data_IF_116501129241
#
_entry.id   IF_116501129241
#
_cell.length_a   1.000
_cell.length_b   1.000
_cell.length_c   1.000
_cell.angle_alpha   90.00
_cell.angle_beta   90.00
_cell.angle_gamma   90.00
#
_symmetry.space_group_name_H-M   'P 1'
#
loop_
_entity.id
_entity.type
_entity.pdbx_description
1 polymer ?
#
# COMPACT_ATOMS: atom_id res chain seq x y z
N UNK A 1 -32.21 8.42 -4.08
CA UNK A 1 -31.24 9.03 -3.43
C UNK A 1 -31.42 8.25 -2.35
N UNK A 2 -30.54 7.21 -1.88
CA UNK A 2 -30.40 6.95 -0.52
C UNK A 2 -29.49 7.80 -0.09
N UNK A 3 -30.03 8.79 0.84
CA UNK A 3 -29.08 9.57 1.72
C UNK A 3 -29.16 8.54 3.29
N UNK A 4 -27.59 7.96 3.50
CA UNK A 4 -27.60 7.26 5.01
C UNK A 4 -27.31 8.18 5.82
N UNK A 5 -27.83 8.98 6.75
CA UNK A 5 -27.07 9.72 7.74
C UNK A 5 -27.00 8.57 8.75
N UNK A 6 -25.92 8.40 9.21
CA UNK A 6 -25.77 7.56 10.53
C UNK A 6 -26.24 8.70 11.50
N UNK A 7 -26.51 7.90 12.85
CA UNK A 7 -26.93 8.45 13.88
C UNK A 7 -25.61 8.59 14.99
N UNK A 8 -24.80 9.67 15.06
CA UNK A 8 -24.19 9.58 16.39
C UNK A 8 -24.93 9.15 17.48
N UNK A 9 -23.63 8.12 18.19
CA UNK A 9 -24.30 7.57 19.79
C UNK A 9 -23.56 8.31 20.56
N UNK A 10 -24.35 8.11 21.52
CA UNK A 10 -24.62 9.21 23.12
C UNK A 10 -23.33 8.96 23.67
N UNK A 11 -22.41 9.47 24.17
CA UNK A 11 -21.03 9.45 25.42
C UNK A 11 -20.80 7.76 25.25
N UNK A 12 -20.23 7.47 24.74
CA UNK A 12 -19.46 6.06 24.50
C UNK A 12 -18.79 6.02 22.93
N UNK A 13 -18.68 4.63 22.30
CA UNK A 13 -17.83 4.35 21.04
C UNK A 13 -19.20 5.56 20.15
N UNK A 14 -18.36 5.87 19.30
CA UNK A 14 -18.85 6.20 17.67
C UNK A 14 -19.70 5.80 17.37
N UNK A 15 -20.84 6.07 16.99
CA UNK A 15 -22.34 5.33 16.14
C UNK A 15 -21.75 4.52 14.91
N UNK A 16 -21.85 3.28 15.18
CA UNK A 16 -21.38 2.20 13.85
C UNK A 16 -22.31 2.94 12.96
N UNK A 17 -22.48 3.05 11.49
CA UNK A 17 -22.90 2.82 10.30
C UNK A 17 -22.73 1.85 9.37
N UNK A 18 -23.92 0.98 9.15
CA UNK A 18 -24.16 0.30 8.19
C UNK A 18 -25.12 0.18 7.18
N UNK A 19 -24.55 0.29 5.65
CA UNK A 19 -25.72 -0.01 4.94
C UNK A 19 -25.34 -1.43 4.27
N UNK A 20 -26.19 -2.10 4.51
CA UNK A 20 -26.46 -3.39 3.26
C UNK A 20 -27.73 -3.46 2.48
N UNK A 21 -27.10 -4.07 1.90
CA UNK A 21 -28.40 -4.01 0.47
C UNK A 21 -28.73 -3.17 -0.37
N UNK A 22 -28.14 -2.58 -1.18
CA UNK A 22 -28.51 -1.01 -2.10
C UNK A 22 -29.17 -2.26 -3.75
N UNK A 23 -30.59 -2.21 -3.86
CA UNK A 23 -31.26 -3.14 -5.00
C UNK A 23 -31.68 -2.52 -5.23
N UNK A 24 -31.97 -2.63 -7.05
CA UNK A 24 -32.79 -1.79 -7.88
C UNK A 24 -32.28 -0.97 -8.68
N UNK A 25 -33.08 0.53 -9.45
CA UNK A 25 -32.11 1.14 -10.34
C UNK A 25 -31.41 2.32 -9.75
N UNK A 26 -30.27 2.54 -10.56
CA UNK A 26 -29.26 3.14 -10.38
C UNK A 26 -29.31 4.39 -9.22
N UNK A 27 -28.79 4.58 -8.09
CA UNK A 27 -28.52 5.25 -7.23
C UNK A 27 -27.66 6.64 -7.32
N UNK A 28 -27.69 8.41 -7.21
CA UNK A 28 -27.10 9.17 -7.45
C UNK A 28 -25.93 9.43 -6.60
N UNK A 29 -25.63 8.73 -5.57
CA UNK A 29 -24.11 8.37 -4.80
C UNK A 29 -24.26 7.97 -3.29
N UNK A 30 -23.53 7.74 -2.55
CA UNK A 30 -23.53 7.26 -1.06
C UNK A 30 -22.47 8.21 -0.58
N UNK A 31 -23.11 9.10 0.87
CA UNK A 31 -22.09 9.92 1.13
C UNK A 31 -22.88 9.66 3.05
N UNK A 32 -21.83 9.06 3.55
CA UNK A 32 -21.74 8.70 5.00
C UNK A 32 -20.78 9.25 5.87
N UNK A 33 -20.87 9.44 7.04
CA UNK A 33 -19.74 10.61 8.11
C UNK A 33 -20.35 9.18 9.35
N UNK A 34 -19.57 8.97 9.86
CA UNK A 34 -19.91 8.35 11.41
C UNK A 34 -19.57 9.15 12.79
N UNK A 35 -19.59 8.88 13.45
CA UNK A 35 -19.54 9.68 15.08
C UNK A 35 -17.88 9.36 15.17
N UNK A 36 -17.80 10.58 16.29
CA UNK A 36 -16.14 10.70 16.93
C UNK A 36 -16.53 9.67 17.73
N UNK A 37 -15.94 9.05 18.82
CA UNK A 37 -15.65 8.45 19.83
C UNK A 37 -15.57 9.69 21.33
N UNK A 38 -16.31 9.27 22.13
CA UNK A 38 -16.29 10.37 23.33
C UNK A 38 -14.82 10.25 23.91
N UNK A 39 -14.90 11.53 24.40
CA UNK A 39 -13.19 11.94 25.24
C UNK A 39 -13.29 10.88 26.64
N UNK A 40 -12.48 10.78 27.14
CA UNK A 40 -12.79 9.81 28.46
C UNK A 40 -13.26 11.22 29.54
N UNK A 41 -14.05 10.55 30.73
CA UNK A 41 -13.95 11.43 31.59
C UNK A 41 -13.01 11.54 32.40
N UNK A 42 -13.09 12.42 32.90
CA UNK A 42 -11.72 13.13 34.08
C UNK A 42 -11.79 12.44 35.14
N UNK A 43 -10.57 11.78 36.04
CA UNK A 43 -10.87 11.45 36.69
C UNK A 43 -10.82 11.73 38.05
N UNK A 44 -11.57 11.25 39.29
CA UNK A 44 -11.92 12.11 40.05
C UNK A 44 -11.18 12.51 40.86
N UNK A 45 -11.48 13.70 42.09
CA UNK A 45 -10.49 14.51 42.99
C UNK A 45 -10.05 13.46 43.99
N UNK A 46 -9.95 12.20 43.71
CA UNK A 46 -9.43 11.27 44.73
C UNK A 46 -7.80 10.45 44.25
N UNK A 47 -7.13 10.67 44.90
CA UNK A 47 -5.50 10.50 45.04
C UNK A 47 -5.19 9.65 44.02
N UNK A 48 -6.09 8.76 43.68
CA UNK A 48 -5.44 7.07 43.26
C UNK A 48 -6.66 7.54 42.09
N UNK A 49 -7.76 8.20 41.35
CA UNK A 49 -8.38 8.12 40.36
C UNK A 49 -7.78 8.28 39.06
N UNK A 50 -7.56 7.28 38.49
CA UNK A 50 -7.26 6.88 37.19
C UNK A 50 -8.21 8.31 36.14
N UNK A 51 -7.20 8.38 35.06
CA UNK A 51 -8.11 9.04 33.87
C UNK A 51 -8.89 8.09 33.54
N UNK A 52 -9.80 8.10 32.74
CA UNK A 52 -10.26 7.43 31.66
C UNK A 52 -10.13 7.06 30.40
N UNK A 53 -10.24 6.37 29.49
CA UNK A 53 -9.81 6.03 28.16
C UNK A 53 -10.76 6.87 27.33
N UNK A 54 -10.91 7.26 26.07
CA UNK A 54 -11.44 7.72 25.32
C UNK A 54 -11.57 6.84 24.41
N UNK A 55 -12.83 6.58 23.93
CA UNK A 55 -13.93 5.76 23.20
C UNK A 55 -13.34 5.49 22.00
N UNK A 56 -13.86 4.39 21.20
CA UNK A 56 -13.46 4.44 19.68
C UNK A 56 -14.32 5.42 18.83
N UNK A 57 -13.90 5.81 18.01
CA UNK A 57 -14.39 6.06 16.67
C UNK A 57 -15.85 5.33 16.31
N UNK A 58 -16.37 5.85 15.43
CA UNK A 58 -17.77 4.95 14.72
C UNK A 58 -17.03 4.64 13.20
N UNK A 59 -17.09 3.38 13.53
CA UNK A 59 -16.86 2.29 12.19
C UNK A 59 -17.84 2.74 11.03
N UNK A 60 -17.43 2.27 9.66
CA UNK A 60 -18.99 2.13 8.63
C UNK A 60 -18.37 0.86 7.81
N UNK A 61 -19.71 0.32 7.30
CA UNK A 61 -19.73 -0.54 6.69
C UNK A 61 -20.78 -0.92 5.51
N UNK A 62 -19.96 -0.85 4.59
CA UNK A 62 -20.62 -1.15 2.63
C UNK A 62 -20.81 -2.07 2.71
N UNK A 63 -21.81 -3.10 2.33
CA UNK A 63 -21.91 -4.43 1.29
C UNK A 63 -23.21 -4.49 0.78
N UNK A 64 -23.52 -5.67 -0.08
CA UNK A 64 -23.82 -5.78 -0.89
C UNK A 64 -24.59 -5.12 -1.92
N UNK A 65 -24.08 -4.10 -2.71
CA UNK A 65 -24.63 -3.23 -3.72
C UNK A 65 -24.45 -3.45 -5.01
N UNK A 66 -25.58 -3.84 -5.16
CA UNK A 66 -25.93 -4.80 -6.77
C UNK A 66 -26.22 -3.69 -7.93
N UNK A 67 -26.79 -2.10 -7.12
CA UNK A 67 -27.34 -1.43 -8.02
C UNK A 67 -26.20 -0.87 -8.72
N UNK A 68 -26.24 0.19 -9.77
CA UNK A 68 -25.24 1.22 -10.21
C UNK A 68 -25.43 2.12 -9.73
N UNK A 69 -24.24 2.54 -9.35
CA UNK A 69 -24.24 4.07 -8.56
C UNK A 69 -23.89 4.70 -9.55
N UNK A 70 -24.41 6.18 -10.44
CA UNK A 70 -23.95 7.06 -10.91
C UNK A 70 -23.07 8.13 -10.50
N UNK A 71 -23.36 8.48 -9.05
CA UNK A 71 -22.83 9.18 -8.15
C UNK A 71 -21.59 8.69 -7.71
N UNK A 72 -20.75 9.66 -6.53
CA UNK A 72 -19.81 9.49 -6.00
C UNK A 72 -20.18 8.54 -4.74
N UNK A 73 -19.05 7.04 -4.39
CA UNK A 73 -19.10 6.69 -2.69
C UNK A 73 -17.89 7.51 -2.14
N UNK A 74 -18.75 8.54 -1.23
CA UNK A 74 -17.97 9.30 0.00
C UNK A 74 -18.20 8.62 1.32
N UNK A 75 -17.36 7.77 2.02
CA UNK A 75 -17.29 7.26 3.46
C UNK A 75 -15.79 7.56 4.04
N UNK A 76 -16.60 7.92 5.79
CA UNK A 76 -15.63 8.65 6.81
C UNK A 76 -16.12 8.22 7.81
N UNK A 77 -14.96 7.60 8.32
CA UNK A 77 -15.37 7.17 9.83
C UNK A 77 -15.13 7.83 11.08
N UNK A 78 -15.27 7.79 12.19
CA UNK A 78 -14.95 8.53 13.11
C UNK A 78 -13.89 8.76 13.85
N UNK A 79 -13.09 9.86 14.55
CA UNK A 79 -11.70 9.50 15.33
C UNK A 79 -12.12 9.15 16.56
N UNK A 80 -11.28 8.70 17.31
CA UNK A 80 -10.84 8.23 18.57
C UNK A 80 -11.00 9.21 19.51
N UNK A 81 -11.66 9.10 21.04
CA UNK A 81 -11.72 9.74 21.60
C UNK A 81 -10.39 10.16 22.05
N UNK A 82 -10.25 11.37 22.74
CA UNK A 82 -8.54 11.23 23.71
C UNK A 82 -8.99 10.58 25.07
N UNK A 83 -8.40 10.63 25.42
CA UNK A 83 -8.28 9.66 27.03
C UNK A 83 -8.12 11.03 27.86
N UNK A 84 -8.12 10.77 29.47
CA UNK A 84 -8.72 11.97 30.20
C UNK A 84 -7.84 12.05 31.40
N UNK A 85 -6.88 13.07 31.21
CA UNK A 85 -6.05 13.14 32.44
C UNK A 85 -6.46 12.75 34.26
N UNK A 86 -5.73 11.89 34.85
CA UNK A 86 -5.50 11.50 36.11
C UNK A 86 -5.98 12.73 37.15
N UNK A 87 -6.80 12.58 38.36
CA UNK A 87 -6.01 13.34 39.45
C UNK A 87 -5.14 13.39 39.58
N UNK A 88 -4.53 13.38 41.30
CA UNK A 88 -3.40 14.65 41.94
C UNK A 88 -2.60 12.93 41.28
N UNK A 89 -2.83 12.01 41.37
CA UNK A 89 -1.71 10.64 41.76
C UNK A 89 -2.11 9.58 40.54
N UNK A 90 -3.28 9.80 39.81
CA UNK A 90 -3.89 8.26 38.58
C UNK A 90 -2.97 8.31 37.67
N UNK A 91 -3.33 7.57 37.04
CA UNK A 91 -2.71 7.24 35.80
C UNK A 91 -3.72 7.72 34.62
N UNK A 92 -2.91 8.75 33.41
CA UNK A 92 -3.42 8.70 32.18
C UNK A 92 -4.66 7.90 31.73
N UNK A 93 -5.56 8.36 31.27
CA UNK A 93 -6.85 7.40 30.65
C UNK A 93 -5.92 7.28 28.88
N UNK A 94 -6.02 5.87 28.26
CA UNK A 94 -5.71 5.60 26.89
C UNK A 94 -6.72 6.62 25.89
N UNK A 95 -6.21 6.59 24.76
CA UNK A 95 -7.12 7.29 23.67
C UNK A 95 -7.55 6.07 22.84
N UNK A 96 -8.91 6.53 21.98
CA UNK A 96 -9.60 5.62 21.92
C UNK A 96 -8.91 5.53 20.35
N UNK A 97 -9.37 4.29 19.96
CA UNK A 97 -9.00 3.91 18.57
C UNK A 97 -9.95 4.99 17.78
N UNK A 98 -9.36 4.63 16.03
CA UNK A 98 -10.15 5.55 15.07
C UNK A 98 -10.96 4.18 14.02
N UNK A 99 -12.51 5.28 13.90
CA UNK A 99 -13.32 4.13 13.21
C UNK A 99 -13.07 3.43 11.96
N UNK A 100 -12.84 2.35 11.45
CA UNK A 100 -12.21 1.62 10.48
C UNK A 100 -13.72 1.49 9.14
N UNK A 101 -13.29 1.73 8.01
CA UNK A 101 -14.46 1.20 6.90
C UNK A 101 -14.07 0.04 6.18
N UNK A 102 -15.74 -0.54 6.37
CA UNK A 102 -15.20 -1.57 5.33
C UNK A 102 -16.42 -1.85 3.91
N UNK A 103 -15.69 -2.11 3.05
CA UNK A 103 -16.50 -2.10 1.60
C UNK A 103 -16.43 -3.15 1.07
N UNK A 104 -17.45 -3.87 0.74
CA UNK A 104 -17.16 -5.18 0.49
C UNK A 104 -18.33 -6.06 -0.57
N UNK A 105 -18.44 -6.49 -1.69
CA UNK A 105 -19.51 -7.43 -1.94
C UNK A 105 -20.12 -6.05 -3.29
N UNK A 106 -19.20 -4.99 -4.21
CA UNK A 106 -19.77 -4.12 -4.96
C UNK A 106 -19.56 -4.50 -6.33
N UNK A 107 -21.39 -4.51 -6.38
CA UNK A 107 -21.33 -5.35 -7.85
C UNK A 107 -21.98 -4.58 -8.90
N UNK A 108 -22.71 -3.41 -8.60
CA UNK A 108 -22.89 -2.36 -9.34
C UNK A 108 -21.84 -1.43 -10.12
N UNK A 109 -21.70 -1.06 -11.28
CA UNK A 109 -20.68 0.03 -11.87
C UNK A 109 -20.97 1.06 -11.18
N UNK A 110 -19.73 1.62 -10.80
CA UNK A 110 -19.64 3.06 -10.01
C UNK A 110 -19.19 4.09 -11.58
N UNK A 111 -20.31 5.06 -11.73
CA UNK A 111 -19.59 5.89 -12.67
C UNK A 111 -18.90 6.95 -11.88
N UNK A 112 -19.40 6.89 -10.27
CA UNK A 112 -17.73 8.53 -9.68
C UNK A 112 -16.78 7.95 -9.07
N UNK A 113 -16.47 8.81 -8.26
CA UNK A 113 -15.22 8.61 -7.41
C UNK A 113 -15.92 7.70 -6.13
N UNK A 114 -14.59 6.65 -5.80
CA UNK A 114 -14.63 5.72 -4.38
C UNK A 114 -13.58 6.94 -3.53
N UNK A 115 -14.26 7.26 -2.48
CA UNK A 115 -13.89 8.13 -1.36
C UNK A 115 -13.56 7.47 -0.26
N UNK A 116 -12.91 6.68 0.66
CA UNK A 116 -12.67 6.48 2.05
C UNK A 116 -11.57 6.84 2.73
N UNK A 117 -12.46 7.50 3.94
CA UNK A 117 -11.26 8.04 5.19
C UNK A 117 -11.49 7.58 6.35
N UNK A 118 -10.66 7.00 6.98
CA UNK A 118 -11.17 6.66 8.22
C UNK A 118 -10.27 7.25 9.00
N UNK A 119 -10.98 7.33 10.85
CA UNK A 119 -10.90 7.92 11.84
C UNK A 119 -9.23 8.02 12.10
N UNK A 120 -8.85 8.90 12.15
CA UNK A 120 -7.35 9.03 13.65
C UNK A 120 -7.20 8.27 14.95
N UNK A 121 -6.48 7.57 15.46
CA UNK A 121 -6.89 7.54 16.67
C UNK A 121 -6.74 8.46 18.08
N UNK A 122 -7.66 8.58 18.97
CA UNK A 122 -7.53 9.32 19.95
C UNK A 122 -6.12 10.11 20.77
N UNK A 123 -5.38 11.15 21.42
CA UNK A 123 -4.68 11.02 22.08
C UNK A 123 -4.57 10.34 23.23
N UNK A 124 -3.64 9.86 23.76
CA UNK A 124 -2.99 9.28 24.95
C UNK A 124 -3.22 10.66 26.37
N UNK A 125 -3.58 10.94 27.25
CA UNK A 125 -3.40 11.55 28.56
C UNK A 125 -2.39 11.76 28.92
N UNK A 126 -1.98 12.92 29.48
CA UNK A 126 -0.67 13.37 29.84
C UNK A 126 -0.96 12.41 31.49
N UNK A 127 0.34 12.15 31.69
CA UNK A 127 0.48 11.95 33.30
C UNK A 127 0.97 12.97 34.46
N UNK A 128 0.46 12.81 35.71
CA UNK A 128 0.54 13.84 37.15
C UNK A 128 1.57 13.68 37.66
N UNK A 129 2.21 14.25 38.24
CA UNK A 129 3.04 13.99 39.01
C UNK A 129 4.33 13.37 38.84
N UNK A 130 4.64 12.08 39.55
CA UNK A 130 5.16 11.04 39.30
C UNK A 130 4.69 9.56 38.49
N UNK A 131 3.58 10.22 37.63
CA UNK A 131 2.70 9.25 37.39
C UNK A 131 3.19 8.80 35.66
N UNK A 132 3.08 6.99 35.23
CA UNK A 132 3.40 7.44 33.49
C UNK A 132 1.83 8.15 33.01
N UNK A 133 2.15 8.50 31.40
CA UNK A 133 1.41 8.78 30.85
C UNK A 133 0.22 7.91 30.14
N UNK A 134 -0.31 7.83 29.25
CA UNK A 134 -1.55 7.04 28.52
C UNK A 134 -0.93 6.65 27.29
N UNK A 135 -0.85 5.48 27.00
CA UNK A 135 -0.86 5.25 25.43
C UNK A 135 -2.40 5.90 24.16
N UNK A 136 -1.44 6.23 23.63
CA UNK A 136 -2.65 6.77 22.18
C UNK A 136 -3.28 5.61 21.47
N UNK A 137 -4.59 6.20 20.71
CA UNK A 137 -5.22 5.07 20.00
C UNK A 137 -4.91 4.65 18.82
N UNK A 138 -4.84 3.86 18.19
CA UNK A 138 -5.01 3.91 17.06
C UNK A 138 -5.64 3.95 15.57
N UNK A 139 -4.94 4.37 14.60
CA UNK A 139 -5.84 5.03 13.57
C UNK A 139 -6.28 3.71 13.27
N UNK A 140 -7.79 4.11 12.44
CA UNK A 140 -8.61 3.45 11.67
C UNK A 140 -8.41 2.62 10.24
N UNK A 141 -8.31 1.29 10.39
CA UNK A 141 -8.06 0.97 9.04
C UNK A 141 -9.27 0.78 7.67
N UNK A 142 -8.75 0.63 6.33
CA UNK A 142 -9.79 0.73 4.91
C UNK A 142 -9.32 -0.76 4.67
N UNK A 143 -10.65 -1.29 4.41
CA UNK A 143 -11.04 -2.72 3.78
C UNK A 143 -11.59 -2.58 2.44
N UNK A 144 -11.17 -2.37 1.40
CA UNK A 144 -12.03 -2.30 0.32
C UNK A 144 -11.54 -3.39 -0.50
N UNK A 145 -13.57 -3.92 -0.72
CA UNK A 145 -13.12 -5.55 -2.07
C UNK A 145 -14.56 -4.88 -3.24
N UNK A 146 -13.70 -4.47 -4.27
CA UNK A 146 -14.50 -4.42 -5.35
C UNK A 146 -14.56 -5.12 -6.54
N UNK A 147 -15.66 -5.85 -6.82
CA UNK A 147 -15.93 -6.15 -7.99
C UNK A 147 -16.63 -5.89 -9.22
N UNK A 148 -16.63 -4.73 -9.33
CA UNK A 148 -17.17 -3.67 -10.44
C UNK A 148 -16.37 -2.76 -11.07
N UNK A 149 -16.50 -2.27 -12.31
CA UNK A 149 -15.32 -1.27 -13.19
C UNK A 149 -15.99 0.30 -12.13
N UNK A 150 -15.12 0.85 -12.31
CA UNK A 150 -15.06 2.13 -11.46
C UNK A 150 -14.64 3.29 -12.47
N UNK A 151 -15.21 3.89 -13.13
CA UNK A 151 -15.11 5.03 -14.17
C UNK A 151 -14.34 6.16 -13.52
N UNK A 152 -14.32 6.96 -12.24
CA UNK A 152 -13.96 7.84 -11.29
C UNK A 152 -12.39 7.78 -10.63
N UNK A 153 -12.12 8.17 -9.69
CA UNK A 153 -10.90 7.84 -8.96
C UNK A 153 -11.38 6.60 -7.48
N UNK A 154 -10.66 6.30 -7.17
CA UNK A 154 -10.42 5.72 -5.61
C UNK A 154 -9.49 6.21 -4.80
N UNK A 155 -9.79 6.59 -3.75
CA UNK A 155 -8.52 7.50 -2.82
C UNK A 155 -9.21 6.75 -1.63
N UNK A 156 -7.92 6.39 -0.98
CA UNK A 156 -7.96 5.28 -0.20
C UNK A 156 -6.97 6.33 1.17
N UNK A 157 -7.78 6.72 2.31
CA UNK A 157 -7.15 7.36 2.97
C UNK A 157 -7.36 6.27 4.60
N UNK A 158 -6.31 5.71 5.29
CA UNK A 158 -5.98 5.12 6.77
C UNK A 158 -5.45 6.45 7.55
N UNK A 159 -6.27 6.34 8.49
CA UNK A 159 -6.43 7.00 9.70
C UNK A 159 -5.01 6.88 10.41
N UNK A 160 -4.54 8.03 11.26
CA UNK A 160 -3.30 8.57 11.48
C UNK A 160 -3.00 7.74 12.82
N UNK A 161 -2.10 7.34 13.52
CA UNK A 161 -2.16 7.26 15.34
C UNK A 161 -2.25 8.16 15.73
N UNK A 162 -3.05 7.92 17.21
CA UNK A 162 -2.69 9.11 18.08
C UNK A 162 -1.61 9.71 19.08
N UNK A 163 -1.58 11.02 19.10
CA UNK A 163 -0.18 11.28 20.01
C UNK A 163 -0.28 10.76 21.35
N UNK A 164 0.63 10.21 21.98
CA UNK A 164 0.70 9.16 23.07
C UNK A 164 0.67 10.86 23.95
N UNK A 165 0.02 11.02 25.20
CA UNK A 165 0.42 11.45 26.76
C UNK A 165 1.75 12.16 26.99
N UNK A 166 1.98 13.09 27.64
CA UNK A 166 3.56 13.07 27.80
C UNK A 166 3.31 12.78 30.02
N UNK A 167 4.92 12.25 30.15
CA UNK A 167 4.59 12.09 31.21
C UNK A 167 4.97 13.01 32.28
N UNK A 168 4.63 13.16 33.47
CA UNK A 168 4.22 14.05 34.52
C UNK A 168 5.83 14.53 34.95
N UNK A 169 6.21 15.74 35.43
CA UNK A 169 7.38 15.87 35.99
C UNK A 169 8.38 15.60 36.60
N UNK A 170 8.09 13.82 37.32
CA UNK A 170 8.74 13.53 38.41
C UNK A 170 9.21 12.08 37.59
N UNK A 171 9.67 10.77 38.04
CA UNK A 171 10.36 9.69 37.39
C UNK A 171 8.70 8.40 36.36
N UNK A 172 7.88 9.44 36.10
CA UNK A 172 7.08 8.94 35.06
C UNK A 172 7.26 8.89 33.66
N UNK A 173 7.22 7.62 33.53
CA UNK A 173 7.65 6.91 31.67
C UNK A 173 6.90 7.79 30.54
N UNK A 174 7.21 7.97 29.50
CA UNK A 174 6.47 8.04 28.90
C UNK A 174 5.55 6.99 28.12
N UNK A 175 4.83 7.33 27.90
CA UNK A 175 3.79 6.53 26.78
C UNK A 175 3.84 5.99 25.38
N UNK A 176 3.31 5.32 24.76
CA UNK A 176 3.78 4.84 23.14
C UNK A 176 2.69 5.63 22.03
N UNK A 177 2.94 5.96 21.28
CA UNK A 177 2.09 6.92 19.84
C UNK A 177 1.22 5.62 19.54
N UNK A 178 0.68 5.88 19.20
CA UNK A 178 -0.58 4.89 18.54
C UNK A 178 -0.01 4.24 17.31
N UNK A 179 -0.33 3.40 16.55
CA UNK A 179 -0.17 3.06 15.05
C UNK A 179 -0.69 3.40 14.16
N UNK A 180 -0.42 3.84 13.03
CA UNK A 180 -1.32 4.65 11.95
C UNK A 180 -2.29 3.44 11.81
N UNK A 181 -3.43 3.44 10.77
CA UNK A 181 -4.09 2.63 10.12
C UNK A 181 -3.45 1.71 8.99
N UNK A 182 -4.28 0.41 8.76
CA UNK A 182 -3.68 -0.50 7.98
C UNK A 182 -4.62 -0.52 6.68
N UNK A 183 -4.18 -0.41 5.44
CA UNK A 183 -5.23 -0.72 4.06
C UNK A 183 -4.34 -1.63 3.13
N UNK A 184 -6.15 -2.29 3.28
CA UNK A 184 -5.86 -3.77 2.35
C UNK A 184 -7.01 -3.26 1.20
N UNK A 185 -6.72 -3.42 -0.24
CA UNK A 185 -7.83 -3.61 -1.11
C UNK A 185 -7.65 -4.48 -2.22
N UNK A 186 -8.61 -5.01 -2.15
CA UNK A 186 -9.21 -6.33 -3.40
C UNK A 186 -9.69 -5.39 -4.69
N UNK A 187 -9.00 -5.39 -5.90
CA UNK A 187 -9.56 -5.06 -7.03
C UNK A 187 -9.91 -5.69 -8.21
N UNK A 188 -10.91 -5.86 -8.79
CA UNK A 188 -11.08 -7.02 -9.99
C UNK A 188 -11.70 -6.50 -11.26
N UNK A 189 -11.32 -5.17 -10.85
CA UNK A 189 -11.99 -4.82 -12.38
C UNK A 189 -11.53 -3.34 -12.52
N UNK A 190 -11.68 -2.79 -13.51
CA UNK A 190 -10.97 -1.22 -14.11
C UNK A 190 -11.48 -0.25 -13.38
N UNK A 191 -10.46 0.55 -13.28
CA UNK A 191 -10.40 1.92 -12.53
C UNK A 191 -9.93 3.21 -13.02
N UNK A 192 -10.81 3.86 -14.28
CA UNK A 192 -10.62 5.14 -14.70
C UNK A 192 -10.13 5.81 -14.45
N UNK A 193 -9.94 6.30 -13.52
CA UNK A 193 -9.05 7.26 -12.70
C UNK A 193 -8.27 6.96 -12.04
N UNK A 194 -7.60 8.16 -11.48
CA UNK A 194 -6.47 7.69 -10.63
C UNK A 194 -6.82 7.24 -8.82
N UNK A 195 -5.29 6.11 -8.55
CA UNK A 195 -5.46 5.33 -7.16
C UNK A 195 -4.70 6.38 -7.02
N UNK A 196 -5.41 6.73 -5.79
CA UNK A 196 -4.40 7.26 -4.38
C UNK A 196 -4.73 6.54 -3.16
N UNK A 197 -3.28 6.60 -2.51
CA UNK A 197 -3.23 5.53 -1.24
C UNK A 197 -2.23 6.32 -0.32
N UNK A 198 -3.29 6.59 1.02
CA UNK A 198 -2.61 6.81 1.52
C UNK A 198 -2.72 6.47 3.07
N UNK A 199 -1.52 5.58 3.75
CA UNK A 199 -1.52 5.00 4.98
C UNK A 199 -1.79 6.10 6.43
N UNK A 200 -1.93 5.41 7.05
CA UNK A 200 -2.14 5.88 8.29
C UNK A 200 -0.62 6.42 8.88
N UNK A 201 -0.56 7.52 9.16
CA UNK A 201 1.11 7.92 10.14
C UNK A 201 1.11 7.64 11.40
N UNK A 202 2.72 7.54 11.52
CA UNK A 202 2.58 7.12 13.41
C UNK A 202 2.44 7.89 14.61
N UNK A 203 1.42 7.90 15.22
CA UNK A 203 1.45 8.83 16.24
C UNK A 203 2.88 9.18 16.89
N UNK A 204 3.37 10.46 17.81
CA UNK A 204 4.38 10.39 18.35
C UNK A 204 4.30 10.36 19.66
N UNK A 205 5.35 9.92 19.81
CA UNK A 205 5.80 9.43 21.68
C UNK A 205 5.05 10.57 22.45
N UNK A 206 5.32 10.47 23.73
CA UNK A 206 4.94 11.06 24.44
C UNK A 206 6.74 11.29 25.38
N UNK A 207 6.26 13.01 25.81
CA UNK A 207 7.64 13.27 26.27
C UNK A 207 7.74 12.89 27.66
N UNK A 208 8.65 12.21 28.01
CA UNK A 208 9.31 11.61 28.95
C UNK A 208 9.50 13.32 30.30
N UNK A 209 9.31 12.27 31.61
CA UNK A 209 10.21 13.02 32.94
C UNK A 209 11.56 13.02 32.72
N UNK A 210 11.85 11.82 34.04
CA UNK A 210 13.37 11.25 34.41
C UNK A 210 12.87 9.76 34.33
N UNK A 211 12.02 9.21 33.45
CA UNK A 211 11.48 8.22 33.47
C UNK A 211 12.36 7.48 32.09
N UNK A 212 11.79 6.53 31.54
CA UNK A 212 12.02 5.82 30.12
C UNK A 212 11.16 6.76 29.09
N UNK A 213 11.38 6.65 27.70
CA UNK A 213 10.95 7.16 26.60
C UNK A 213 10.26 5.96 26.34
N UNK A 214 8.71 6.59 26.25
CA UNK A 214 7.89 5.97 25.08
C UNK A 214 8.68 5.62 23.43
N UNK A 215 7.64 4.83 23.13
CA UNK A 215 8.22 3.99 21.72
C UNK A 215 7.17 4.78 21.01
N UNK A 216 7.62 5.32 20.00
CA UNK A 216 6.86 5.28 18.66
C UNK A 216 5.48 4.01 17.81
N UNK A 217 4.43 4.97 17.60
CA UNK A 217 3.87 3.79 16.85
C UNK A 217 4.00 3.32 15.36
N UNK A 218 3.81 2.04 15.29
CA UNK A 218 4.55 1.65 13.84
C UNK A 218 3.33 2.56 12.41
N UNK A 219 3.82 3.07 11.29
CA UNK A 219 3.40 3.10 10.28
C UNK A 219 2.15 2.23 10.04
N UNK A 220 1.07 2.64 9.59
CA UNK A 220 0.19 1.50 8.44
C UNK A 220 0.61 0.80 7.53
N UNK A 221 0.38 -0.80 7.48
CA UNK A 221 0.76 -1.15 6.11
C UNK A 221 0.01 -0.90 4.94
N UNK A 222 0.20 -0.62 3.99
CA UNK A 222 -0.72 -0.31 2.72
C UNK A 222 -0.76 -1.61 1.62
N UNK A 223 -1.61 -2.42 1.40
CA UNK A 223 -1.73 -3.34 0.49
C UNK A 223 -2.74 -3.40 -0.78
N UNK A 224 -2.37 -3.45 -2.16
CA UNK A 224 -3.44 -3.51 -2.88
C UNK A 224 -3.24 -4.76 -3.60
N UNK A 225 -4.34 -5.65 -3.72
CA UNK A 225 -4.12 -6.79 -4.64
C UNK A 225 -4.71 -6.49 -5.81
N UNK A 226 -4.43 -6.29 -7.12
CA UNK A 226 -5.09 -6.67 -8.09
C UNK A 226 -5.50 -8.03 -9.02
N UNK A 227 -6.75 -8.41 -8.86
CA UNK A 227 -7.12 -10.11 -8.93
C UNK A 227 -8.38 -10.30 -9.76
N UNK A 228 -8.48 -10.52 -11.12
CA UNK A 228 -9.20 -10.40 -11.70
C UNK A 228 -8.64 -11.24 -13.11
N UNK A 229 -9.83 -12.06 -13.04
CA UNK A 229 -10.14 -13.38 -14.46
C UNK A 229 -10.39 -12.96 -15.86
N UNK A 230 -10.51 -11.36 -16.15
CA UNK A 230 -10.07 -10.49 -17.69
C UNK A 230 -9.19 -9.49 -17.36
N UNK A 231 -8.91 -9.18 -18.89
CA UNK A 231 -8.49 -8.15 -18.69
C UNK A 231 -8.71 -6.89 -18.16
N UNK A 232 -8.02 -6.10 -17.70
CA UNK A 232 -8.85 -4.69 -17.20
C UNK A 232 -7.17 -3.65 -16.82
N UNK A 233 -7.98 -2.45 -16.30
CA UNK A 233 -6.91 -1.24 -16.49
C UNK A 233 -7.24 -0.55 -15.36
N UNK A 234 -5.58 0.40 -15.04
CA UNK A 234 -5.93 1.21 -13.82
C UNK A 234 -5.68 2.81 -14.85
N UNK A 235 -6.28 3.40 -15.31
CA UNK A 235 -6.54 4.24 -16.26
C UNK A 235 -5.71 5.75 -16.02
N UNK A 236 -5.72 5.90 -14.72
CA UNK A 236 -5.04 7.45 -14.25
C UNK A 236 -3.83 6.69 -13.20
N UNK A 237 -2.95 7.81 -12.60
CA UNK A 237 -1.98 7.21 -12.10
C UNK A 237 -1.79 6.60 -10.73
N UNK A 238 -1.46 5.85 -10.07
CA UNK A 238 -1.20 4.97 -8.94
C UNK A 238 -0.22 6.15 -8.30
N UNK A 239 -0.77 6.49 -7.04
CA UNK A 239 0.27 7.28 -5.88
C UNK A 239 -0.34 7.14 -5.09
N UNK A 240 1.18 7.49 -3.91
CA UNK A 240 1.19 6.93 -2.57
C UNK A 240 1.33 8.35 -2.09
N UNK A 241 0.80 8.48 -0.87
CA UNK A 241 0.59 9.56 0.50
C UNK A 241 2.65 9.42 1.00
N UNK A 242 3.06 8.26 1.57
CA UNK A 242 4.60 8.27 1.93
C UNK A 242 5.44 7.23 1.29
N UNK A 243 6.54 7.73 1.15
CA UNK A 243 7.46 7.24 0.24
C UNK A 243 8.04 5.74 0.71
N UNK A 244 7.72 4.97 0.11
CA UNK A 244 8.35 3.30 0.28
C UNK A 244 7.56 2.69 0.73
N UNK A 245 6.44 2.98 1.13
CA UNK A 245 4.91 2.47 2.05
C UNK A 245 4.11 1.93 1.35
N UNK A 246 3.79 1.04 -0.20
CA UNK A 246 2.71 1.04 -0.09
C UNK A 246 3.12 -0.40 -1.18
N UNK A 247 2.11 -1.25 -0.86
CA UNK A 247 2.63 -2.74 -1.61
C UNK A 247 1.42 -2.89 -2.82
N UNK A 248 1.47 -3.03 -3.58
CA UNK A 248 1.29 -3.81 -4.82
C UNK A 248 1.21 -5.00 -5.37
N UNK A 249 0.33 -5.84 -5.41
CA UNK A 249 0.20 -6.98 -5.74
C UNK A 249 -0.77 -7.29 -7.33
N UNK A 250 0.32 -7.90 -8.19
CA UNK A 250 -0.93 -7.98 -9.51
C UNK A 250 -0.51 -9.79 -9.41
N UNK A 251 -1.96 -10.25 -9.17
CA UNK A 251 -2.20 -11.87 -9.40
C UNK A 251 -3.45 -11.95 -9.86
N UNK A 252 -3.31 -11.23 -11.87
CA UNK A 252 -4.35 -11.67 -12.35
C UNK A 252 -4.17 -13.13 -13.22
N UNK A 253 -3.87 -14.18 -12.87
CA UNK A 253 -3.87 -15.32 -13.96
C UNK A 253 -3.32 -15.35 -15.27
N UNK A 254 -3.72 -15.50 -16.14
CA UNK A 254 -2.73 -15.68 -17.56
C UNK A 254 -3.68 -14.37 -18.49
N UNK A 255 -4.37 -13.69 -17.56
CA UNK A 255 -4.89 -11.83 -18.38
C UNK A 255 -3.85 -11.34 -17.83
N UNK A 256 -4.23 -9.93 -18.39
CA UNK A 256 -3.56 -8.74 -18.71
C UNK A 256 -3.88 -7.47 -18.51
N UNK A 257 -3.28 -6.74 -16.73
CA UNK A 257 -3.47 -6.11 -15.92
C UNK A 257 -2.24 -4.12 -16.83
N UNK A 258 -3.64 -3.44 -17.10
CA UNK A 258 -2.48 -2.66 -17.92
C UNK A 258 -2.73 -1.18 -16.81
N UNK A 259 -1.58 -0.46 -16.73
CA UNK A 259 -1.78 0.72 -15.73
C UNK A 259 -1.36 1.83 -16.65
N UNK A 260 -2.41 2.82 -17.34
CA UNK A 260 -2.21 3.30 -18.41
C UNK A 260 -1.32 4.43 -18.34
N UNK A 261 -1.00 4.94 -16.82
CA UNK A 261 -0.19 6.08 -16.16
C UNK A 261 0.88 5.91 -15.52
N UNK A 262 1.75 6.44 -14.90
CA UNK A 262 2.46 6.63 -14.00
C UNK A 262 2.11 5.62 -12.61
N UNK A 263 3.31 4.82 -12.19
CA UNK A 263 3.11 4.55 -10.66
C UNK A 263 4.55 4.98 -9.62
N UNK A 264 3.97 5.70 -8.63
CA UNK A 264 4.60 6.36 -7.96
C UNK A 264 5.29 8.07 -8.76
N UNK A 265 6.09 8.68 -8.09
CA UNK A 265 7.06 9.41 -8.51
C UNK A 265 8.43 9.50 -7.90
N UNK A 266 9.09 10.07 -8.97
CA UNK A 266 10.75 10.41 -8.04
C UNK A 266 10.96 10.57 -6.63
N UNK A 267 9.89 11.52 -6.05
CA UNK A 267 10.05 11.93 -4.97
C UNK A 267 9.15 10.86 -3.90
N UNK A 268 8.23 10.38 -4.17
CA UNK A 268 7.42 9.61 -3.60
C UNK A 268 7.35 7.89 -4.23
N UNK A 269 8.16 7.59 -3.56
CA UNK A 269 7.83 6.01 -4.28
C UNK A 269 6.80 5.01 -4.07
N UNK A 270 6.38 4.26 -5.08
CA UNK A 270 6.06 2.80 -4.17
C UNK A 270 6.91 1.87 -3.54
N UNK A 271 6.59 1.33 -2.19
CA UNK A 271 7.56 0.67 -1.61
C UNK A 271 8.19 -0.76 -2.45
N UNK A 272 6.81 -1.35 -2.82
CA UNK A 272 7.12 -2.55 -3.37
C UNK A 272 5.62 -2.67 -4.46
N UNK A 273 6.31 -3.41 -5.80
CA UNK A 273 5.83 -3.57 -6.77
C UNK A 273 5.85 -5.31 -7.39
N UNK A 274 4.55 -6.37 -6.85
CA UNK A 274 5.32 -7.47 -7.16
C UNK A 274 3.89 -7.68 -8.23
N UNK A 275 4.69 -8.38 -9.59
CA UNK A 275 4.04 -8.86 -10.56
C UNK A 275 3.62 -10.22 -10.37
N UNK A 276 2.87 -11.03 -10.10
CA UNK A 276 3.14 -12.55 -10.03
C UNK A 276 2.88 -13.26 -8.92
N UNK A 277 2.60 -14.12 -8.20
CA UNK A 277 2.24 -15.26 -7.04
C UNK A 277 2.68 -16.30 -7.27
N UNK A 278 2.75 -16.88 -6.14
CA UNK A 278 3.54 -18.51 -6.09
C UNK A 278 2.41 -19.74 -6.72
N UNK A 279 1.51 -19.28 -7.35
CA UNK A 279 0.72 -20.42 -8.36
C UNK A 279 -0.01 -19.82 -9.08
N UNK A 280 0.07 -18.50 -9.56
CA UNK A 280 -0.97 -17.43 -10.59
C UNK A 280 0.53 -17.13 -11.55
N UNK A 281 0.17 -17.70 -12.44
CA UNK A 281 0.91 -16.26 -14.01
C UNK A 281 0.18 -14.92 -13.67
N UNK A 282 1.16 -14.47 -14.28
CA UNK A 282 0.42 -12.64 -13.97
C UNK A 282 0.84 -11.84 -14.99
N UNK A 283 0.40 -11.30 -16.08
CA UNK A 283 0.55 -9.87 -16.65
C UNK A 283 1.03 -9.05 -16.70
N UNK A 284 1.39 -8.02 -16.73
CA UNK A 284 1.44 -6.64 -16.19
C UNK A 284 2.08 -5.81 -17.61
N UNK A 285 0.91 -4.86 -18.11
CA UNK A 285 2.06 -3.23 -18.85
C UNK A 285 2.06 -2.30 -18.10
N UNK A 286 3.14 -1.81 -18.37
CA UNK A 286 3.18 -0.52 -17.88
C UNK A 286 3.25 0.49 -18.67
N UNK A 287 2.35 1.40 -18.92
CA UNK A 287 2.47 2.46 -20.27
C UNK A 287 3.13 3.54 -19.79
N UNK A 288 2.85 3.79 -18.60
CA UNK A 288 3.40 5.38 -17.85
C UNK A 288 4.80 4.50 -17.10
N UNK A 289 5.75 5.93 -16.54
CA UNK A 289 6.58 5.46 -15.67
C UNK A 289 6.63 5.13 -14.38
N UNK A 290 7.61 3.82 -14.22
CA UNK A 290 7.08 3.71 -12.93
C UNK A 290 8.35 4.01 -11.58
N UNK A 291 7.96 3.70 -10.52
CA UNK A 291 8.83 4.55 -9.54
C UNK A 291 8.57 3.68 -8.09
N UNK A 292 9.57 2.62 -8.14
CA UNK A 292 9.33 1.49 -6.43
C UNK A 292 10.50 1.33 -6.57
N UNK A 293 10.88 1.02 -4.65
CA UNK A 293 11.83 0.60 -4.16
C UNK A 293 12.00 -0.96 -5.08
N UNK A 294 11.14 -1.84 -4.81
CA UNK A 294 11.31 -2.77 -4.56
C UNK A 294 10.13 -3.33 -5.92
N UNK A 295 10.92 -3.82 -7.02
CA UNK A 295 9.92 -4.07 -8.37
C UNK A 295 10.66 -5.96 -8.22
N UNK A 296 9.54 -6.53 -7.93
CA UNK A 296 9.69 -8.01 -8.28
C UNK A 296 8.60 -8.60 -9.49
N UNK A 297 9.26 -9.11 -10.30
CA UNK A 297 8.19 -10.00 -11.61
C UNK A 297 8.57 -10.99 -11.39
N UNK A 298 7.57 -12.11 -11.17
CA UNK A 298 8.04 -13.81 -11.12
C UNK A 298 7.54 -14.12 -9.90
N UNK A 299 7.63 -15.41 -9.32
CA UNK A 299 8.17 -16.35 -8.32
C UNK A 299 8.63 -17.15 -7.92
N UNK A 300 9.78 -17.30 -7.43
CA UNK A 300 10.41 -18.84 -7.36
C UNK A 300 9.62 -19.79 -6.80
N UNK A 301 7.95 -19.84 -6.58
CA UNK A 301 7.52 -21.79 -6.17
C UNK A 301 7.59 -22.73 -7.46
N UNK A 302 7.49 -23.82 -6.57
CA UNK A 302 7.42 -24.98 -7.51
C UNK A 302 6.27 -24.89 -8.49
N UNK A 303 4.89 -24.29 -8.18
CA UNK A 303 3.66 -24.17 -9.26
C UNK A 303 3.35 -23.16 -10.11
N UNK A 304 4.60 -21.76 -10.07
CA UNK A 304 4.24 -20.47 -10.92
C UNK A 304 4.35 -20.69 -11.93
N UNK A 305 3.17 -20.30 -13.06
CA UNK A 305 3.69 -20.30 -14.08
C UNK A 305 4.36 -19.15 -14.93
N UNK A 306 4.24 -18.77 -16.29
CA UNK A 306 5.26 -17.94 -16.68
C UNK A 306 4.00 -16.01 -16.89
N UNK A 307 5.33 -15.24 -16.11
CA UNK A 307 4.72 -14.16 -15.12
C UNK A 307 6.03 -13.07 -16.32
N UNK A 308 5.00 -11.58 -16.91
CA UNK A 308 5.31 -10.59 -17.80
C UNK A 308 4.98 -9.60 -17.55
N UNK A 309 6.06 -8.88 -17.91
CA UNK A 309 6.37 -7.72 -17.16
C UNK A 309 6.62 -6.80 -18.27
N UNK A 310 5.99 -5.48 -18.65
CA UNK A 310 5.78 -5.31 -20.15
C UNK A 310 5.98 -3.21 -19.49
N UNK A 311 7.35 -2.98 -19.80
CA UNK A 311 7.37 -1.25 -19.14
C UNK A 311 7.50 -0.72 -20.60
N UNK A 312 6.62 0.05 -20.81
CA UNK A 312 6.61 0.91 -22.42
C UNK A 312 7.49 2.13 -21.99
N UNK A 313 7.76 2.42 -20.54
CA UNK A 313 8.58 3.85 -19.81
C UNK A 313 9.10 3.93 -19.35
N UNK A 314 10.31 4.81 -18.95
CA UNK A 314 11.59 4.38 -17.72
C UNK A 314 10.87 3.56 -16.00
N UNK A 315 12.01 3.63 -15.79
CA UNK A 315 11.76 2.49 -14.43
C UNK A 315 12.86 3.02 -13.56
N UNK A 316 12.27 3.53 -12.50
CA UNK A 316 13.46 3.99 -11.23
C UNK A 316 12.82 3.30 -10.23
N UNK A 317 14.26 2.76 -9.42
CA UNK A 317 14.05 1.42 -8.36
C UNK A 317 15.24 1.70 -7.45
N UNK A 318 15.35 0.85 -6.37
CA UNK A 318 16.18 0.47 -5.80
C UNK A 318 16.72 -0.96 -6.14
N UNK A 319 15.86 -2.01 -6.10
CA UNK A 319 16.05 -3.54 -6.35
C UNK A 319 15.11 -3.71 -7.57
N UNK A 320 15.28 -4.43 -8.27
CA UNK A 320 14.78 -5.40 -9.42
C UNK A 320 14.56 -6.50 -10.05
N UNK A 321 13.83 -7.26 -9.01
CA UNK A 321 13.98 -8.61 -8.98
C UNK A 321 13.64 -9.20 -10.28
N UNK A 322 13.56 -10.33 -11.76
CA UNK A 322 13.09 -11.31 -12.31
C UNK A 322 13.56 -12.48 -11.81
N UNK A 323 12.21 -13.24 -10.84
CA UNK A 323 12.63 -14.52 -10.55
C UNK A 323 11.39 -15.44 -11.33
N UNK A 324 12.24 -16.52 -11.75
CA UNK A 324 11.34 -17.73 -12.42
C UNK A 324 11.24 -18.93 -11.58
N UNK A 325 10.32 -19.78 -11.95
CA UNK A 325 9.99 -20.75 -11.30
C UNK A 325 10.97 -21.74 -11.36
N UNK A 326 10.87 -22.72 -10.25
CA UNK A 326 11.55 -24.01 -9.91
C UNK A 326 12.05 -25.23 -10.68
N UNK A 327 10.76 -25.61 -11.68
CA UNK A 327 10.33 -26.72 -11.89
C UNK A 327 10.40 -26.96 -13.48
N UNK A 328 9.76 -26.04 -14.35
CA UNK A 328 9.87 -26.07 -16.17
C UNK A 328 10.29 -25.04 -16.71
N UNK A 329 10.55 -25.14 -18.17
CA UNK A 329 9.84 -23.61 -19.27
C UNK A 329 8.73 -22.66 -19.22
N UNK A 330 7.74 -23.69 -18.39
CA UNK A 330 6.41 -22.88 -18.30
C UNK A 330 6.25 -21.66 -17.28
N UNK A 331 7.37 -22.01 -16.02
CA UNK A 331 7.65 -21.28 -15.12
C UNK A 331 8.36 -19.58 -15.38
N UNK A 332 8.75 -19.29 -16.99
CA UNK A 332 9.78 -18.61 -16.80
C UNK A 332 9.30 -16.70 -16.39
N UNK A 333 10.45 -16.24 -16.05
CA UNK A 333 9.56 -14.48 -16.31
C UNK A 333 10.34 -13.45 -16.92
N UNK A 334 9.46 -13.31 -17.38
CA UNK A 334 10.16 -12.25 -18.53
C UNK A 334 9.60 -10.26 -18.79
N UNK A 335 10.36 -10.10 -18.84
CA UNK A 335 10.65 -8.30 -18.75
C UNK A 335 10.87 -7.55 -19.75
N UNK A 336 10.38 -6.81 -20.31
CA UNK A 336 10.51 -6.34 -21.61
C UNK A 336 10.33 -4.61 -20.79
N UNK A 337 11.62 -3.98 -21.40
CA UNK A 337 11.86 -2.07 -21.09
C UNK A 337 12.16 -1.55 -22.35
N UNK A 338 11.18 -0.62 -22.84
CA UNK A 338 11.31 0.30 -23.68
C UNK A 338 12.02 1.76 -23.20
N UNK A 339 11.88 1.97 -22.01
CA UNK A 339 12.37 3.15 -21.08
C UNK A 339 13.77 3.15 -21.11
N UNK A 340 14.78 4.23 -20.32
CA UNK A 340 15.39 3.78 -18.96
C UNK A 340 15.52 2.96 -17.87
N UNK A 341 16.21 2.61 -17.35
CA UNK A 341 16.52 1.54 -16.32
C UNK A 341 17.37 2.82 -15.31
N UNK A 342 17.17 3.08 -14.13
CA UNK A 342 17.57 3.60 -13.09
C UNK A 342 17.75 2.97 -11.45
N UNK A 343 18.74 2.79 -10.92
CA UNK A 343 18.13 2.03 -9.64
C UNK A 343 19.88 1.19 -9.28
N UNK A 344 19.75 0.25 -8.33
CA UNK A 344 20.96 -0.14 -7.69
C UNK A 344 21.17 -1.73 -8.16
N UNK A 345 20.16 -2.24 -8.28
CA UNK A 345 20.35 -4.08 -8.85
C UNK A 345 19.04 -4.10 -9.54
N UNK A 346 19.63 -5.11 -10.70
CA UNK A 346 18.65 -6.01 -11.42
C UNK A 346 19.64 -7.04 -11.01
N UNK A 347 18.55 -7.89 -10.33
CA UNK A 347 18.45 -9.39 -10.32
C UNK A 347 17.81 -10.58 -10.79
N UNK A 348 18.48 -10.97 -12.08
CA UNK A 348 17.67 -12.33 -12.57
C UNK A 348 17.91 -13.66 -11.66
N UNK A 349 16.82 -13.90 -11.08
CA UNK A 349 16.71 -15.22 -10.04
C UNK A 349 16.27 -16.14 -10.77
N UNK A 350 17.05 -17.00 -10.71
CA UNK A 350 16.64 -18.55 -10.83
C UNK A 350 16.48 -19.39 -9.73
N UNK A 351 15.60 -19.75 -9.43
CA UNK A 351 15.82 -20.55 -8.12
C UNK A 351 15.93 -22.08 -8.26
N UNK A 352 16.41 -22.97 -9.58
CA UNK A 352 16.74 -24.14 -9.41
C UNK A 352 17.16 -24.70 -10.90
N UNK A 353 17.27 -24.07 -11.79
CA UNK A 353 17.82 -24.81 -13.26
C UNK A 353 16.59 -24.98 -14.14
N UNK A 354 15.69 -24.92 -14.33
CA UNK A 354 14.56 -25.14 -15.43
C UNK A 354 13.99 -23.89 -16.24
N UNK A 355 13.36 -22.82 -15.10
CA UNK A 355 12.81 -22.13 -16.08
C UNK A 355 14.15 -21.05 -15.66
N UNK A 356 13.50 -20.22 -17.30
CA UNK A 356 14.57 -18.66 -17.37
C UNK A 356 13.91 -17.33 -17.03
N UNK A 357 14.58 -16.36 -16.27
CA UNK A 357 14.79 -15.16 -15.98
C UNK A 357 14.96 -14.72 -17.42
N UNK A 358 14.54 -13.50 -18.16
CA UNK A 358 14.82 -12.96 -18.85
C UNK A 358 14.57 -11.40 -18.56
N UNK A 359 15.66 -10.85 -19.22
CA UNK A 359 15.46 -8.84 -19.35
C UNK A 359 16.10 -8.62 -20.76
N UNK A 360 14.75 -7.82 -21.75
CA UNK A 360 14.51 -7.55 -22.42
C UNK A 360 14.52 -6.33 -23.30
N UNK A 361 15.43 -5.67 -23.20
CA UNK A 361 15.70 -3.85 -23.91
C UNK A 361 15.21 -3.27 -25.19
N UNK A 362 14.45 -3.36 -25.40
CA UNK A 362 13.74 -3.45 -26.48
C UNK A 362 12.77 -1.39 -27.52
N UNK A 363 13.15 -0.89 -26.26
CA UNK A 363 12.93 1.17 -26.74
C UNK A 363 13.10 1.01 -28.19
N UNK A 364 12.31 1.84 -29.06
CA UNK A 364 12.41 2.29 -30.03
C UNK A 364 13.53 4.00 -30.64
N UNK A 365 14.05 3.94 -28.90
CA UNK A 365 15.31 4.80 -28.95
C UNK A 365 16.97 3.79 -27.99
N UNK A 366 17.75 4.70 -28.27
CA UNK A 366 18.65 3.94 -27.39
C UNK A 366 18.26 4.41 -26.04
N UNK A 367 19.04 3.24 -25.10
CA UNK A 367 18.53 3.34 -23.67
C UNK A 367 19.76 3.25 -23.04
N UNK A 368 19.50 3.85 -21.36
CA UNK A 368 20.46 3.38 -20.73
C UNK A 368 19.87 3.27 -19.35
N UNK A 369 21.00 2.00 -18.86
CA UNK A 369 20.62 0.96 -17.88
C UNK A 369 21.51 1.36 -16.93
N UNK A 370 21.39 2.47 -15.71
CA UNK A 370 21.88 2.74 -14.63
C UNK A 370 21.62 1.73 -13.54
N UNK A 371 22.30 0.54 -13.74
CA UNK A 371 22.22 -0.52 -12.67
C UNK A 371 23.27 -1.52 -12.57
N UNK A 372 23.81 -2.43 -11.81
CA UNK A 372 24.08 -3.75 -11.90
C UNK A 372 23.14 -4.51 -12.59
N UNK A 373 23.65 -5.32 -13.52
CA UNK A 373 22.54 -6.96 -13.47
C UNK A 373 23.74 -8.17 -13.20
N UNK A 374 22.87 -8.98 -12.56
CA UNK A 374 23.69 -10.00 -12.36
C UNK A 374 22.26 -11.03 -12.04
N UNK A 375 23.30 -12.26 -12.04
CA UNK A 375 22.23 -13.56 -11.64
C UNK A 375 22.35 -14.16 -10.53
N UNK A 376 21.46 -14.84 -10.14
CA UNK A 376 21.14 -15.53 -8.84
C UNK A 376 22.09 -17.38 -8.76
N UNK A 377 22.11 -17.58 -10.26
CA UNK A 377 22.94 -18.54 -10.28
C UNK A 377 23.80 -18.35 -11.64
N UNK A 378 25.20 -19.25 -12.38
CA UNK A 378 25.72 -18.75 -12.89
C UNK A 378 24.87 -19.82 -14.28
N UNK A 379 24.92 -18.95 -15.19
CA UNK A 379 24.86 -19.47 -16.63
C UNK A 379 23.08 -19.55 -16.46
N UNK A 380 22.05 -19.42 -16.22
CA UNK A 380 20.65 -19.35 -16.12
C UNK A 380 20.02 -18.10 -16.70
N UNK A 381 20.26 -16.79 -16.75
CA UNK A 381 19.41 -15.55 -16.90
C UNK A 381 20.17 -14.92 -18.64
N UNK A 382 19.21 -14.40 -19.24
CA UNK A 382 18.76 -13.92 -20.35
C UNK A 382 18.74 -12.06 -20.26
N UNK A 383 19.99 -11.83 -20.83
CA UNK A 383 19.96 -10.27 -21.59
C UNK A 383 19.13 -9.89 -23.06
N UNK A 384 18.74 -9.52 -23.71
CA UNK A 384 18.65 -9.52 -24.81
C UNK A 384 18.34 -7.79 -24.93
N UNK A 385 19.27 -7.42 -25.95
CA UNK A 385 19.53 -5.87 -26.20
C UNK A 385 19.07 -6.44 -27.94
N UNK A 386 17.70 -5.64 -28.24
CA UNK A 386 16.88 -5.30 -29.65
C UNK A 386 17.15 -3.81 -29.76
N UNK A 387 17.60 -3.29 -29.17
CA UNK A 387 18.17 -1.71 -29.84
C UNK A 387 19.71 -1.20 -28.93
N UNK A 388 19.80 0.00 -29.52
CA UNK A 388 21.66 0.29 -29.04
C UNK A 388 20.68 0.49 -27.61
N UNK A 389 21.97 -0.39 -26.76
CA UNK A 389 22.14 0.52 -25.19
C UNK A 389 23.31 0.37 -24.73
N UNK A 390 23.39 1.43 -23.34
CA UNK A 390 24.16 1.77 -22.96
C UNK A 390 24.42 0.93 -21.55
N UNK A 391 25.45 0.33 -20.88
CA UNK A 391 24.65 0.01 -19.35
C UNK A 391 25.82 0.67 -18.61
N UNK A 392 25.15 1.37 -17.53
CA UNK A 392 26.42 1.98 -16.44
C UNK A 392 26.10 0.95 -15.29
N UNK A 393 26.78 0.09 -15.19
CA UNK A 393 27.27 -0.68 -14.22
C UNK A 393 27.90 -2.00 -14.32
N UNK A 394 28.26 -3.34 -13.39
CA UNK A 394 28.73 -4.57 -13.84
C UNK A 394 27.21 -5.54 -14.16
N UNK A 395 27.91 -6.39 -15.55
CA UNK A 395 26.80 -7.51 -15.87
C UNK A 395 27.67 -8.97 -15.55
N UNK A 396 27.14 -9.49 -14.98
CA UNK A 396 27.52 -11.12 -14.45
C UNK A 396 28.76 -10.86 -13.13
N UNK A 397 28.70 -9.79 -12.38
CA UNK A 397 29.94 -10.19 -11.63
C UNK A 397 29.66 -10.73 -10.14
N UNK A 398 29.03 -11.30 -9.84
CA UNK A 398 28.44 -12.07 -9.16
C UNK A 398 28.37 -13.60 -9.95
N UNK A 399 27.40 -13.61 -10.48
CA UNK A 399 27.51 -15.33 -11.47
C UNK A 399 27.26 -14.15 -12.63
N UNK A 400 28.12 -15.01 -13.68
CA UNK A 400 27.38 -14.52 -15.11
C UNK A 400 26.24 -15.48 -15.83
N UNK A 401 25.67 -14.14 -17.06
CA UNK A 401 24.12 -14.95 -17.43
C UNK A 401 24.84 -15.90 -18.21
N UNK A 402 23.64 -16.39 -18.61
CA UNK A 402 23.72 -17.57 -20.25
C UNK A 402 23.61 -17.25 -21.18
N UNK A 403 23.58 -15.95 -21.51
CA UNK A 403 23.67 -15.58 -22.87
C UNK A 403 23.29 -13.70 -22.54
N UNK A 404 23.63 -12.93 -23.37
CA UNK A 404 23.58 -11.82 -23.99
C UNK A 404 23.47 -11.47 -25.58
N UNK A 405 22.38 -11.25 -25.88
CA UNK A 405 21.54 -11.45 -27.38
C UNK A 405 22.10 -9.75 -27.99
N UNK A 406 22.12 -9.44 -28.98
CA UNK A 406 22.63 -8.47 -29.29
C UNK A 406 22.07 -8.43 -30.81
N UNK A 407 20.77 -7.51 -30.62
CA UNK A 407 20.39 -7.86 -32.11
C UNK A 407 21.10 -6.99 -33.48
N UNK A 408 21.13 -7.97 -34.80
CA UNK A 408 21.92 -7.41 -35.48
C UNK A 408 21.43 -5.84 -36.16
N UNK A 409 22.88 -5.47 -36.30
CA UNK A 409 23.02 -3.75 -36.74
C UNK A 409 22.67 -3.20 -35.31
N UNK A 410 22.73 -3.26 -34.08
CA UNK A 410 22.38 -2.76 -32.65
C UNK A 410 24.02 -3.33 -31.93
N UNK A 411 23.81 -1.89 -30.74
CA UNK A 411 25.44 -1.75 -29.87
C UNK A 411 25.08 -2.31 -28.81
N UNK A 412 25.39 -2.99 -28.31
CA UNK A 412 25.55 -2.67 -26.63
C UNK A 412 26.78 -2.17 -26.30
N UNK A 413 26.46 -0.90 -25.50
CA UNK A 413 27.64 0.08 -25.00
C UNK A 413 28.11 -0.45 -23.72
N UNK A 414 29.20 -0.93 -22.98
CA UNK A 414 29.46 -1.02 -21.62
C UNK A 414 30.36 0.03 -21.17
N UNK A 415 29.47 0.87 -19.96
CA UNK A 415 30.47 1.60 -19.45
C UNK A 415 32.13 1.33 -19.18
N UNK A 416 32.40 2.32 -18.12
CA UNK A 416 33.80 1.93 -17.42
C UNK A 416 33.63 0.42 -16.35
N UNK A 417 32.69 -0.20 -16.62
CA UNK A 417 32.45 -1.67 -15.66
C UNK A 417 32.89 -2.96 -16.52
N UNK A 418 32.77 -3.78 -15.76
CA UNK A 418 33.31 -5.24 -16.75
C UNK A 418 31.68 -5.99 -16.89
N UNK A 419 32.08 -7.05 -17.80
CA UNK A 419 31.03 -7.90 -18.49
C UNK A 419 32.03 -9.31 -18.33
N UNK A 420 31.36 -9.74 -17.25
CA UNK A 420 32.22 -11.27 -16.95
C UNK A 420 31.51 -12.37 -17.24
#
# INVERSE_FOLDING_TARGET
GILATAIGGVSGNGGMAEITLIAGTTTTGITATTGAGGAGGAGGTHEDADGKGGSAGGAFTLTNVTAAISGNISLTAGIGGAGSVSGTAGAGGTGGTGGAILISDINGAITGNVTATTGAGGAGADGTGTINSANAGNGGAVTLTISTAITGNVSLTAGNGGAAGAAGAGAGNGSNGGAGGTMAATIENNIGGTLFLNDGATGATGATGTGTAGTAGVAGATSITFSQAADYSVGGAVTVGTDGDATIQVSNDTNTLTFSSTIGTSAVRLGTLNVGASTIDSNAIFTGAVYADNINIGHASATAAATTGDFNSDVAFTDFNITAGTNDAAEDATVTVAGNMTGTTIDLVDASGNGTSTLTLDGTSAQTITAAIDSSLANMAVLNVNNNATIVGNVGATNRLAAINVASGKTLTMGAYKLD
#
